data_IF_178516324871
#
_entry.id   IF_178516324871
#
_cell.length_a   1.000
_cell.length_b   1.000
_cell.length_c   1.000
_cell.angle_alpha   90.00
_cell.angle_beta   90.00
_cell.angle_gamma   90.00
#
_symmetry.space_group_name_H-M   'P 1'
#
loop_
_entity.id
_entity.type
_entity.pdbx_description
1 polymer ?
#
# COMPACT_ATOMS: atom_id res chain seq x y z
N UNK A 1 -7.60 -9.82 16.18
CA UNK A 1 -7.05 -10.33 14.40
C UNK A 1 -7.81 -9.90 13.62
N UNK A 2 -7.55 -9.32 12.16
CA UNK A 2 -8.06 -8.64 11.12
C UNK A 2 -7.88 -9.37 9.84
N UNK A 3 -8.85 -8.93 9.20
CA UNK A 3 -8.75 -9.36 7.81
C UNK A 3 -8.55 -8.15 6.91
N UNK A 4 -7.49 -8.12 5.82
CA UNK A 4 -7.33 -6.98 4.86
C UNK A 4 -7.65 -7.48 3.68
N UNK A 5 -8.18 -6.40 2.80
CA UNK A 5 -8.60 -7.17 1.42
C UNK A 5 -7.50 -6.67 0.42
N UNK A 6 -7.05 -7.16 -0.12
CA UNK A 6 -5.47 -6.65 -0.90
C UNK A 6 -6.35 -5.87 -2.26
N UNK A 7 -5.11 -5.39 -2.76
CA UNK A 7 -4.79 -4.27 -3.73
C UNK A 7 -4.26 -5.43 -5.14
N UNK A 8 -4.79 -4.80 -6.13
CA UNK A 8 -4.15 -5.32 -7.49
C UNK A 8 -2.87 -6.55 -7.72
N UNK A 9 -1.95 -5.82 -6.80
CA UNK A 9 -0.74 -6.55 -6.55
C UNK A 9 -1.11 -7.42 -5.40
N UNK A 10 -1.61 -8.64 -5.42
CA UNK A 10 -1.54 -8.90 -3.79
C UNK A 10 0.05 -9.33 -3.04
N UNK A 11 0.73 -9.84 -3.57
CA UNK A 11 1.83 -10.11 -3.48
C UNK A 11 2.70 -9.01 -2.46
N UNK A 12 2.49 -7.55 -3.22
CA UNK A 12 3.18 -6.41 -2.91
C UNK A 12 2.45 -6.01 -1.29
N UNK A 13 0.66 -5.95 -1.51
CA UNK A 13 0.02 -5.55 -0.44
C UNK A 13 0.38 -6.81 0.25
N UNK A 14 0.52 -7.60 0.39
CA UNK A 14 0.96 -9.12 2.08
C UNK A 14 1.83 -8.56 2.56
N UNK A 15 3.48 -8.27 1.56
CA UNK A 15 4.65 -8.06 2.07
C UNK A 15 4.33 -6.45 2.62
N UNK A 16 3.68 -5.28 2.51
CA UNK A 16 3.64 -4.41 3.15
C UNK A 16 2.80 -4.62 4.58
N UNK A 17 1.91 -5.39 4.65
CA UNK A 17 1.33 -5.65 6.01
C UNK A 17 2.43 -6.43 7.04
N UNK A 18 2.98 -7.43 6.29
CA UNK A 18 4.15 -8.04 7.29
C UNK A 18 5.10 -6.78 7.86
N UNK A 19 5.52 -6.59 7.08
CA UNK A 19 6.47 -5.23 7.10
C UNK A 19 6.08 -4.18 7.94
N UNK A 20 4.37 -3.83 8.58
CA UNK A 20 4.41 -2.92 9.37
C UNK A 20 3.50 -4.03 10.75
N UNK A 21 2.72 -4.87 10.76
CA UNK A 21 2.23 -5.55 11.42
C UNK A 21 2.83 -6.94 11.90
N UNK A 22 4.35 -7.34 11.24
CA UNK A 22 4.68 -8.39 11.31
C UNK A 22 4.15 -10.06 11.05
N UNK A 23 3.17 -10.28 12.25
CA UNK A 23 1.82 -11.51 12.21
C UNK A 23 1.13 -11.51 11.11
N UNK A 24 1.20 -12.00 9.76
CA UNK A 24 0.66 -11.60 8.67
C UNK A 24 0.65 -13.23 8.24
N UNK A 25 -0.34 -13.48 7.51
CA UNK A 25 -1.02 -15.01 6.48
C UNK A 25 -1.72 -14.54 5.83
N UNK A 26 -1.60 -15.37 4.56
CA UNK A 26 -2.46 -15.65 3.61
C UNK A 26 -3.96 -15.82 4.08
N UNK A 27 -4.93 -15.70 3.55
CA UNK A 27 -6.49 -16.34 3.86
C UNK A 27 -6.82 -17.28 2.49
N UNK A 28 -6.50 -16.08 1.88
CA UNK A 28 -7.16 -16.18 0.27
C UNK A 28 -6.09 -15.71 -0.64
N UNK A 29 -6.40 -15.67 -1.98
CA UNK A 29 -5.50 -14.94 -2.99
C UNK A 29 -5.36 -13.67 -2.85
N UNK A 30 -6.38 -13.04 -2.27
CA UNK A 30 -7.17 -11.61 -2.70
C UNK A 30 -7.04 -11.45 -0.95
N UNK A 31 -6.55 -11.83 -0.25
CA UNK A 31 -7.07 -11.37 1.34
C UNK A 31 -6.18 -11.80 2.11
N UNK A 32 -5.60 -11.15 3.65
CA UNK A 32 -4.76 -11.69 4.47
C UNK A 32 -4.67 -11.84 5.68
N UNK A 33 -5.04 -12.14 6.76
CA UNK A 33 -4.94 -12.49 8.42
C UNK A 33 -3.77 -11.39 8.73
N UNK A 34 -4.51 -10.84 9.68
CA UNK A 34 -2.89 -10.17 10.20
C UNK A 34 -3.44 -9.91 11.47
N UNK A 35 -2.42 -10.59 12.81
CA UNK A 35 -2.51 -10.56 14.44
C UNK A 35 -1.51 -9.34 14.39
N UNK A 36 -2.69 -8.37 14.96
CA UNK A 36 -2.21 -7.04 15.54
C UNK A 36 -2.04 -7.29 17.14
N UNK A 37 -1.27 -6.60 17.39
CA UNK A 37 -0.65 -6.23 18.78
C UNK A 37 -2.06 -6.17 19.79
N UNK A 38 -1.81 -6.52 20.95
CA UNK A 38 -3.08 -6.64 22.00
C UNK A 38 -3.35 -4.72 21.73
N UNK A 39 -2.78 -3.97 22.36
CA UNK A 39 -3.06 -2.70 21.70
C UNK A 39 -3.18 -1.66 20.66
N UNK A 40 -2.90 -2.50 19.91
CA UNK A 40 -3.66 -1.40 18.14
C UNK A 40 -4.93 -2.79 18.11
N UNK A 41 -6.06 -2.43 18.33
CA UNK A 41 -7.05 -3.17 17.68
C UNK A 41 -7.95 -2.78 16.79
N UNK A 42 -6.99 -2.17 15.69
CA UNK A 42 -7.34 -1.76 14.44
C UNK A 42 -6.06 -1.10 13.35
N UNK A 43 -6.33 -1.92 12.02
CA UNK A 43 -5.56 -1.37 11.19
C UNK A 43 -5.66 -0.19 10.42
N UNK A 44 -4.32 0.87 10.48
CA UNK A 44 -4.47 2.10 9.88
C UNK A 44 -4.38 1.72 8.34
N UNK A 45 -5.74 1.58 8.25
CA UNK A 45 -5.97 1.69 6.56
C UNK A 45 -5.48 2.79 5.37
N UNK A 46 -5.36 3.97 6.35
CA UNK A 46 -5.14 5.49 5.81
C UNK A 46 -3.67 4.96 5.21
N UNK A 47 -2.72 4.85 6.34
CA UNK A 47 -1.56 4.11 5.71
C UNK A 47 -1.32 3.68 4.72
N UNK A 48 -1.56 2.15 4.69
CA UNK A 48 -1.46 1.63 3.50
C UNK A 48 -1.75 1.35 2.16
N UNK A 49 -1.18 1.36 1.40
CA UNK A 49 -0.95 1.77 0.25
C UNK A 49 -1.87 0.30 -0.79
N UNK A 50 -0.97 -0.69 -0.10
CA UNK A 50 -2.12 -2.52 -0.77
C UNK A 50 -3.32 -2.91 -0.15
N UNK A 51 -3.86 -1.95 0.93
CA UNK A 51 -4.97 -2.80 1.11
C UNK A 51 -6.21 -1.79 1.00
N UNK A 52 -7.01 -2.71 0.94
CA UNK A 52 -8.41 -1.96 0.04
C UNK A 52 -9.10 -1.59 1.70
N UNK A 53 -9.44 -2.46 2.08
CA UNK A 53 -10.74 -2.64 3.14
C UNK A 53 -9.71 -3.50 4.36
N UNK A 54 -10.23 -3.01 5.72
CA UNK A 54 -9.72 -3.84 6.62
C UNK A 54 -11.09 -4.35 7.97
N UNK A 55 -11.16 -5.21 8.84
CA UNK A 55 -12.15 -5.48 9.23
C UNK A 55 -11.79 -6.83 10.32
N UNK A 56 -12.05 -6.06 11.85
CA UNK A 56 -12.27 -7.27 13.06
C UNK A 56 -12.87 -8.51 12.69
N UNK A 57 -12.20 -9.65 12.67
CA UNK A 57 -12.81 -10.58 12.56
C UNK A 57 -13.40 -11.12 13.59
N UNK A 58 -14.82 -11.19 13.35
CA UNK A 58 -15.91 -11.43 14.32
C UNK A 58 -16.76 -12.94 14.71
N UNK A 59 -16.23 -13.91 13.18
CA UNK A 59 -16.71 -15.21 13.11
C UNK A 59 -16.17 -16.01 12.26
N UNK A 60 -15.40 -17.35 12.52
CA UNK A 60 -15.05 -18.39 11.18
C UNK A 60 -15.89 -18.90 11.24
N UNK A 61 -16.31 -19.55 10.05
CA UNK A 61 -17.32 -20.79 9.56
C UNK A 61 -16.70 -22.01 9.00
N UNK A 62 -17.13 -23.11 8.83
CA UNK A 62 -16.61 -23.93 8.64
C UNK A 62 -16.88 -24.10 7.36
N UNK A 63 -16.66 -24.59 6.45
CA UNK A 63 -17.72 -24.52 4.79
C UNK A 63 -17.25 -23.57 4.07
N UNK A 64 -18.01 -23.36 2.92
CA UNK A 64 -17.23 -22.76 1.86
C UNK A 64 -18.35 -22.02 0.85
N UNK A 65 -19.69 -22.19 1.23
CA UNK A 65 -20.44 -21.62 0.47
C UNK A 65 -21.49 -20.72 1.12
N UNK A 66 -22.13 -19.95 0.49
CA UNK A 66 -22.66 -18.87 0.91
C UNK A 66 -23.52 -18.58 2.06
N UNK A 67 -24.33 -20.12 1.40
CA UNK A 67 -25.89 -20.48 2.44
C UNK A 67 -25.11 -20.65 4.22
N UNK A 68 -24.33 -21.27 4.53
CA UNK A 68 -24.08 -21.11 5.67
C UNK A 68 -23.28 -19.78 6.43
N UNK A 69 -22.49 -19.06 5.83
CA UNK A 69 -22.03 -17.84 5.82
C UNK A 69 -23.57 -17.31 6.33
N UNK A 70 -24.33 -17.29 5.13
CA UNK A 70 -25.71 -16.39 5.35
C UNK A 70 -26.49 -16.44 6.48
N UNK A 71 -26.50 -17.72 7.16
CA UNK A 71 -27.36 -18.97 8.08
C UNK A 71 -26.44 -17.99 9.64
N UNK A 72 -25.21 -18.28 9.66
CA UNK A 72 -24.48 -17.31 10.62
C UNK A 72 -24.65 -15.66 11.05
N UNK A 73 -24.84 -15.27 9.70
CA UNK A 73 -24.66 -14.06 10.02
C UNK A 73 -26.13 -13.27 10.19
N UNK A 74 -27.21 -13.96 9.92
CA UNK A 74 -28.32 -13.77 10.27
C UNK A 74 -28.16 -14.19 11.85
N UNK A 75 -28.21 -15.46 12.20
CA UNK A 75 -28.37 -15.87 13.31
C UNK A 75 -26.91 -15.33 14.81
N UNK A 76 -26.14 -14.83 13.99
CA UNK A 76 -25.52 -13.87 15.27
C UNK A 76 -25.54 -12.37 15.37
N UNK A 77 -26.08 -11.77 14.10
CA UNK A 77 -26.70 -10.38 14.09
C UNK A 77 -27.74 -10.48 14.71
N UNK A 78 -28.84 -10.93 14.59
CA UNK A 78 -29.91 -10.81 15.12
C UNK A 78 -30.13 -10.83 16.60
N UNK A 79 -29.07 -11.28 17.58
CA UNK A 79 -29.11 -11.50 18.84
C UNK A 79 -27.87 -10.18 18.85
N UNK A 80 -26.74 -10.63 18.77
CA UNK A 80 -25.96 -9.29 19.13
C UNK A 80 -26.21 -7.80 18.97
N UNK A 81 -27.26 -7.30 17.82
CA UNK A 81 -28.10 -6.45 17.64
C UNK A 81 -29.43 -6.20 17.88
N UNK A 82 -29.67 -7.21 18.55
CA UNK A 82 -31.52 -6.94 19.35
C UNK A 82 -31.21 -5.63 20.57
N UNK A 83 -32.57 -4.64 20.07
CA UNK A 83 -32.61 -3.79 21.01
C UNK A 83 -31.86 -2.31 21.11
N UNK A 84 -30.95 -2.84 19.82
CA UNK A 84 -29.58 -1.48 19.72
C UNK A 84 -30.20 -0.60 19.45
N UNK A 85 -29.81 0.63 19.79
CA UNK A 85 -30.16 2.11 19.80
C UNK A 85 -29.57 3.00 18.93
N UNK A 86 -30.66 3.58 18.41
CA UNK A 86 -29.92 4.19 16.78
C UNK A 86 -30.39 3.22 15.53
N UNK A 87 -30.20 3.93 14.35
CA UNK A 87 -30.65 3.08 13.04
C UNK A 87 -28.85 2.52 13.04
N UNK A 88 -28.77 1.37 12.62
CA UNK A 88 -28.08 0.81 12.00
C UNK A 88 -27.78 1.01 10.10
N UNK A 89 -26.60 1.51 9.72
CA UNK A 89 -26.92 0.97 8.41
C UNK A 89 -25.80 0.05 8.29
N UNK A 90 -26.33 -1.01 7.47
CA UNK A 90 -25.71 -2.62 6.79
C UNK A 90 -25.04 -2.27 5.42
N UNK A 91 -23.90 -2.81 5.23
CA UNK A 91 -23.15 -3.54 3.97
C UNK A 91 -23.12 -4.53 4.01
N UNK A 92 -22.85 -5.36 2.67
CA UNK A 92 -22.04 -7.11 2.80
C UNK A 92 -21.39 -6.90 1.77
N UNK A 93 -20.01 -7.37 1.75
CA UNK A 93 -19.56 -7.32 1.03
C UNK A 93 -18.59 -8.67 1.02
N UNK A 94 -18.81 -9.46 -0.27
CA UNK A 94 -18.68 -11.14 -0.09
C UNK A 94 -17.91 -11.60 -1.08
N UNK A 95 -16.64 -11.86 -0.72
CA UNK A 95 -15.54 -12.15 -1.71
C UNK A 95 -15.20 -13.90 -2.01
N UNK A 96 -14.32 -13.95 -2.76
CA UNK A 96 -14.43 -15.06 -3.58
C UNK A 96 -15.94 -16.56 -3.44
N UNK A 97 -16.96 -15.84 -3.19
CA UNK A 97 -17.96 -16.10 -4.09
C UNK A 97 -18.86 -15.49 -5.25
N UNK A 98 -19.21 -17.38 -5.81
CA UNK A 98 -19.94 -17.04 -7.14
C UNK A 98 -21.61 -16.43 -7.20
N UNK A 99 -21.84 -16.64 -5.50
CA UNK A 99 -23.57 -15.48 -5.50
C UNK A 99 -23.81 -14.60 -5.92
N UNK A 100 -24.59 -13.73 -6.83
CA UNK A 100 -24.39 -12.25 -7.13
C UNK A 100 -25.22 -11.41 -6.28
N UNK A 101 -25.63 -10.11 -6.42
CA UNK A 101 -25.70 -8.80 -5.65
C UNK A 101 -27.04 -9.26 -4.78
N UNK A 102 -27.82 -10.05 -5.45
CA UNK A 102 -29.33 -10.24 -5.12
C UNK A 102 -29.29 -11.50 -3.75
N UNK A 103 -28.40 -12.29 -4.12
CA UNK A 103 -28.55 -13.24 -3.03
C UNK A 103 -27.31 -12.88 -2.01
N UNK A 104 -26.79 -11.87 -1.68
CA UNK A 104 -25.94 -11.07 -0.60
C UNK A 104 -27.06 -10.44 -0.17
N UNK A 105 -27.88 -9.48 -0.72
CA UNK A 105 -28.49 -8.86 -0.27
C UNK A 105 -29.87 -9.14 0.34
N UNK A 106 -30.46 -10.49 0.05
CA UNK A 106 -31.39 -11.37 0.64
C UNK A 106 -30.88 -11.98 2.17
N UNK A 107 -29.92 -11.67 2.41
CA UNK A 107 -29.19 -11.85 3.67
C UNK A 107 -29.51 -10.73 4.69
N UNK A 108 -29.44 -9.58 3.81
CA UNK A 108 -29.55 -8.42 4.77
C UNK A 108 -30.77 -7.87 4.96
N UNK A 109 -31.62 -8.21 4.10
CA UNK A 109 -33.05 -8.35 4.28
C UNK A 109 -34.03 -8.96 5.21
N UNK A 110 -33.20 -10.40 5.44
CA UNK A 110 -33.92 -11.55 6.05
C UNK A 110 -33.29 -10.97 7.75
N UNK A 111 -31.90 -10.55 7.76
CA UNK A 111 -31.71 -9.88 8.74
C UNK A 111 -32.69 -8.48 9.67
N UNK A 112 -33.03 -7.71 8.59
CA UNK A 112 -33.62 -6.92 9.18
C UNK A 112 -34.70 -6.93 9.16
N UNK A 113 -35.67 -8.08 8.62
CA UNK A 113 -36.99 -8.17 9.16
C UNK A 113 -36.82 -9.00 10.43
N UNK A 114 -35.89 -9.88 10.92
CA UNK A 114 -35.40 -10.21 11.97
C UNK A 114 -35.68 -9.35 13.69
N UNK A 115 -34.14 -8.30 13.03
CA UNK A 115 -34.54 -6.96 14.20
C UNK A 115 -35.00 -6.06 14.20
N UNK A 116 -36.12 -6.09 12.40
CA UNK A 116 -37.30 -5.53 13.20
C UNK A 116 -38.80 -6.04 14.15
N UNK A 117 -38.48 -7.15 14.08
CA UNK A 117 -38.94 -7.67 15.53
C UNK A 117 -38.84 -7.30 16.94
N UNK A 118 -37.23 -7.43 17.22
CA UNK A 118 -36.47 -7.18 18.45
C UNK A 118 -36.21 -5.83 18.69
N UNK A 119 -36.75 -4.63 17.72
CA UNK A 119 -37.08 -3.65 17.71
C UNK A 119 -36.02 -2.66 17.33
N UNK A 120 -34.60 -3.14 16.56
CA UNK A 120 -33.92 -2.35 15.85
C UNK A 120 -34.37 -2.08 14.94
N UNK A 121 -33.96 -0.99 14.38
CA UNK A 121 -33.84 -0.21 12.63
C UNK A 121 -32.47 -0.59 11.68
N UNK A 122 -32.66 -0.95 10.87
CA UNK A 122 -31.96 -1.53 9.96
C UNK A 122 -32.01 -0.62 8.14
N UNK A 123 -30.80 0.04 8.26
CA UNK A 123 -30.91 0.69 6.66
C UNK A 123 -29.61 -0.54 6.24
N UNK A 124 -30.27 -0.76 4.89
CA UNK A 124 -29.16 -1.91 4.04
C UNK A 124 -28.72 -0.54 3.08
N UNK A 125 -27.07 -0.84 2.83
CA UNK A 125 -26.30 -0.20 1.55
C UNK A 125 -26.69 -1.09 0.60
N UNK A 126 -27.08 -0.81 -0.82
CA UNK A 126 -28.02 -1.30 -1.85
C UNK A 126 -26.54 -2.03 -2.38
N UNK A 127 -26.34 -3.27 -3.10
CA UNK A 127 -25.30 -4.07 -3.49
C UNK A 127 -25.41 -3.91 -5.05
N UNK A 128 -25.14 -2.92 -5.97
CA UNK A 128 -25.00 -3.48 -7.47
C UNK A 128 -23.64 -4.55 -7.78
N UNK A 129 -23.27 -4.91 -7.37
CA UNK A 129 -22.17 -5.98 -7.33
C UNK A 129 -22.00 -6.80 -6.17
N UNK A 130 -21.32 -7.89 -6.11
CA UNK A 130 -21.43 -8.85 -4.56
C UNK A 130 -20.19 -8.15 -3.18
N UNK A 131 -19.73 -7.20 -3.83
CA UNK A 131 -18.65 -6.67 -3.25
C UNK A 131 -19.22 -5.04 -3.15
N UNK A 132 -19.23 -4.08 -2.33
CA UNK A 132 -19.31 -3.01 -2.11
C UNK A 132 -17.87 -1.87 -2.51
N UNK A 133 -17.93 -1.06 -3.43
CA UNK A 133 -16.56 -0.39 -3.75
C UNK A 133 -16.24 0.16 -2.53
N UNK A 134 -14.84 0.72 -2.66
CA UNK A 134 -14.41 1.41 -1.92
C UNK A 134 -14.95 2.91 -1.37
N UNK A 135 -15.36 3.44 -2.50
CA UNK A 135 -15.80 4.40 -3.03
C UNK A 135 -17.45 4.09 -1.63
N UNK A 136 -18.29 3.71 -1.99
CA UNK A 136 -19.40 3.05 -1.49
C UNK A 136 -19.18 3.11 -0.37
N UNK A 137 -18.34 2.14 0.34
CA UNK A 137 -17.78 2.05 1.55
C UNK A 137 -17.56 3.21 2.50
N UNK A 138 -16.84 3.96 2.10
CA UNK A 138 -16.01 5.33 2.61
C UNK A 138 -17.19 6.09 2.63
N UNK A 139 -18.17 6.58 1.16
CA UNK A 139 -19.20 7.08 1.80
C UNK A 139 -20.22 7.20 2.73
N UNK A 140 -20.85 5.99 2.84
CA UNK A 140 -21.49 5.49 4.19
C UNK A 140 -20.81 5.84 5.17
N UNK A 141 -19.65 5.67 5.30
CA UNK A 141 -18.99 5.85 6.28
C UNK A 141 -18.52 4.57 7.47
N UNK A 142 -18.94 3.49 6.67
CA UNK A 142 -18.52 2.04 7.08
C UNK A 142 -17.63 1.31 7.29
N UNK A 143 -17.80 1.16 8.86
CA UNK A 143 -16.77 1.09 9.82
C UNK A 143 -16.10 2.17 10.37
N UNK A 144 -16.11 3.63 9.56
CA UNK A 144 -15.98 5.06 10.42
C UNK A 144 -16.82 5.51 11.27
N UNK A 145 -17.61 4.77 11.74
CA UNK A 145 -19.12 5.17 12.59
C UNK A 145 -19.46 4.25 13.36
N UNK A 146 -20.09 4.82 14.25
CA UNK A 146 -21.03 4.13 15.01
C UNK A 146 -22.12 3.71 14.12
N UNK A 147 -22.61 2.30 14.67
CA UNK A 147 -24.20 1.88 13.77
C UNK A 147 -23.53 1.77 12.14
N UNK A 148 -22.59 2.41 11.47
CA UNK A 148 -21.97 2.39 10.25
C UNK A 148 -20.88 0.58 10.14
N UNK A 149 -21.89 -0.23 9.62
CA UNK A 149 -21.27 -1.10 9.65
C UNK A 149 -21.15 -2.47 8.21
N UNK A 150 -19.68 -2.42 7.64
CA UNK A 150 -19.76 -3.35 6.55
C UNK A 150 -19.16 -4.21 6.79
N UNK A 151 -20.22 -5.89 6.84
CA UNK A 151 -19.49 -7.13 6.65
C UNK A 151 -18.91 -7.49 5.88
N UNK A 152 -17.62 -7.40 5.75
CA UNK A 152 -16.29 -8.42 4.97
C UNK A 152 -16.80 -9.71 5.17
N UNK A 153 -17.08 -10.65 4.14
CA UNK A 153 -17.29 -11.76 4.03
C UNK A 153 -16.70 -12.37 3.25
N UNK A 154 -15.36 -13.37 3.49
CA UNK A 154 -13.71 -13.70 2.77
C UNK A 154 -14.37 -15.21 3.04
N UNK A 155 -14.62 -16.28 1.58
CA UNK A 155 -14.07 -17.17 1.36
C UNK A 155 -12.77 -17.66 1.07
N UNK A 156 -11.96 -18.34 2.18
CA UNK A 156 -10.66 -18.93 2.17
C UNK A 156 -10.61 -20.50 1.93
N UNK A 157 -9.56 -20.99 1.82
CA UNK A 157 -9.45 -22.65 1.72
C UNK A 157 -9.64 -23.62 2.60
N UNK A 158 -9.46 -22.89 4.03
CA UNK A 158 -9.46 -23.22 5.34
C UNK A 158 -11.13 -23.46 5.97
N UNK A 159 -11.90 -22.24 5.08
CA UNK A 159 -13.35 -21.79 5.67
C UNK A 159 -14.06 -20.28 5.32
N UNK A 160 -15.19 -19.84 5.99
CA UNK A 160 -14.87 -18.12 5.68
C UNK A 160 -14.98 -17.43 6.84
N UNK A 161 -14.48 -16.34 6.94
CA UNK A 161 -14.36 -15.57 7.56
C UNK A 161 -15.29 -14.33 7.63
N UNK A 162 -15.90 -13.98 8.50
CA UNK A 162 -17.23 -12.36 8.86
C UNK A 162 -16.18 -11.73 9.22
N UNK A 163 -15.80 -10.38 9.16
CA UNK A 163 -15.33 -9.60 9.46
C UNK A 163 -16.08 -8.02 9.19
N UNK A 164 -16.43 -6.92 10.86
CA UNK A 164 -17.12 -5.79 10.86
C UNK A 164 -15.66 -5.05 10.16
N UNK A 165 -15.98 -4.47 9.31
CA UNK A 165 -15.47 -3.35 8.83
C UNK A 165 -14.64 -2.20 9.58
N UNK A 166 -13.31 -2.25 9.94
CA UNK A 166 -12.37 -1.09 10.55
C UNK A 166 -12.53 0.04 9.63
N UNK A 167 -12.60 0.05 8.01
CA UNK A 167 -12.49 1.31 7.05
C UNK A 167 -12.41 0.69 5.71
N UNK A 168 -12.31 1.61 5.21
CA UNK A 168 -12.02 1.63 3.66
C UNK A 168 -10.99 2.66 3.23
N UNK A 169 -10.40 2.34 2.37
CA UNK A 169 -8.84 3.11 1.93
C UNK A 169 -9.57 4.23 1.24
N UNK A 170 -9.03 5.55 1.44
CA UNK A 170 -9.81 7.48 0.95
C UNK A 170 -9.19 7.09 -0.35
N UNK A 171 -9.95 6.67 -1.09
CA UNK A 171 -9.45 6.66 -2.88
C UNK A 171 -9.78 8.50 -3.22
N UNK A 172 -10.39 9.28 -2.37
CA UNK A 172 -10.80 10.75 -3.05
C UNK A 172 -9.68 11.14 -2.28
N UNK A 173 -9.16 11.26 -1.25
CA UNK A 173 -8.07 11.57 -0.45
C UNK A 173 -6.64 11.55 -1.68
N UNK A 174 -6.50 9.96 -2.15
CA UNK A 174 -5.17 9.77 -2.90
C UNK A 174 -5.46 10.07 -4.31
N UNK A 175 -6.81 10.52 -4.76
CA UNK A 175 -7.15 10.87 -5.95
C UNK A 175 -6.25 12.63 -5.87
N UNK A 176 -7.14 13.43 -5.36
CA UNK A 176 -6.46 14.93 -4.74
C UNK A 176 -5.14 14.64 -4.54
N UNK A 177 -4.47 13.94 -4.35
CA UNK A 177 -2.93 14.24 -3.86
C UNK A 177 -2.20 13.63 -5.31
N UNK A 178 -3.00 12.91 -6.03
CA UNK A 178 -2.45 12.06 -7.25
C UNK A 178 -2.45 13.53 -8.29
N UNK A 179 -3.54 13.96 -8.30
CA UNK A 179 -4.20 14.53 -9.49
C UNK A 179 -4.22 16.25 -9.08
N UNK A 180 -4.23 16.58 -8.22
CA UNK A 180 -4.41 18.12 -7.57
C UNK A 180 -3.35 18.80 -6.94
N UNK A 181 -2.08 18.01 -6.77
CA UNK A 181 -0.68 18.71 -6.41
C UNK A 181 0.22 19.76 -8.06
N UNK A 182 0.40 20.63 -7.46
CA UNK A 182 0.55 21.66 -8.77
C UNK A 182 1.52 21.61 -9.73
N UNK A 183 2.38 20.67 -9.15
CA UNK A 183 3.54 20.03 -10.07
C UNK A 183 3.74 18.61 -10.70
N UNK A 184 3.17 18.35 -11.88
CA UNK A 184 3.14 17.07 -12.05
C UNK A 184 4.29 17.01 -13.54
N UNK A 185 5.06 15.94 -13.66
CA UNK A 185 5.99 15.47 -15.26
C UNK A 185 5.56 14.24 -15.69
N UNK A 186 4.95 14.32 -16.83
CA UNK A 186 4.65 13.19 -17.80
C UNK A 186 5.76 12.29 -17.78
N UNK A 187 6.76 12.83 -18.27
CA UNK A 187 8.48 12.56 -19.05
C UNK A 187 9.16 11.79 -17.73
N UNK A 188 8.70 12.18 -16.57
CA UNK A 188 9.59 11.79 -15.53
C UNK A 188 8.68 10.51 -14.82
N UNK A 189 8.05 10.42 -15.66
CA UNK A 189 6.74 9.20 -15.20
C UNK A 189 5.87 9.69 -13.65
N UNK A 190 5.01 9.10 -13.42
CA UNK A 190 4.62 9.22 -12.06
C UNK A 190 4.12 8.03 -11.24
N UNK A 191 4.84 8.19 -9.88
CA UNK A 191 4.95 7.30 -9.34
C UNK A 191 3.28 7.50 -8.66
N UNK A 192 2.29 6.26 -8.24
CA UNK A 192 1.01 6.27 -7.57
C UNK A 192 1.37 6.63 -6.59
N UNK A 193 0.40 7.48 -5.47
CA UNK A 193 0.29 7.65 -3.79
C UNK A 193 0.84 6.32 -3.30
N UNK A 194 -0.29 5.63 -3.49
CA UNK A 194 -0.71 4.21 -2.98
C UNK A 194 1.05 3.66 -3.04
N UNK A 195 1.06 3.31 -4.12
CA UNK A 195 2.79 2.40 -4.39
C UNK A 195 4.28 3.67 -3.48
N UNK A 196 3.87 4.80 -3.50
CA UNK A 196 4.64 5.24 -2.95
C UNK A 196 4.62 4.70 -1.45
N UNK A 197 3.02 4.81 -0.45
CA UNK A 197 3.24 4.31 0.45
C UNK A 197 3.59 3.17 1.18
N UNK A 198 2.82 2.13 -0.18
CA UNK A 198 3.54 0.45 0.11
C UNK A 198 5.12 0.75 0.22
N UNK A 199 5.78 1.62 -0.81
CA UNK A 199 7.06 1.41 -0.88
C UNK A 199 7.87 1.88 0.59
N UNK A 200 7.41 3.06 1.37
CA UNK A 200 7.80 3.59 2.88
C UNK A 200 7.54 2.95 3.79
N UNK A 201 6.15 1.70 4.05
CA UNK A 201 6.13 0.95 4.32
C UNK A 201 6.84 -0.57 4.44
N UNK A 202 6.93 -0.86 3.19
CA UNK A 202 8.36 -2.15 2.86
C UNK A 202 9.67 -1.66 3.55
N UNK A 203 10.08 -0.50 3.83
CA UNK A 203 11.33 0.00 4.51
C UNK A 203 10.99 -0.11 6.18
N UNK A 204 9.98 -0.64 6.77
CA UNK A 204 9.48 -1.46 8.21
C UNK A 204 9.49 -0.11 8.99
N UNK A 205 9.13 -0.50 10.29
CA UNK A 205 9.06 0.99 11.09
C UNK A 205 10.32 1.53 11.35
N UNK A 206 10.11 2.58 11.12
CA UNK A 206 11.38 3.74 11.67
C UNK A 206 10.79 4.29 13.15
N UNK A 207 12.37 4.77 13.67
CA UNK A 207 12.30 5.30 15.05
C UNK A 207 13.46 6.59 14.76
N UNK A 208 13.36 7.08 15.81
CA UNK A 208 14.16 8.05 15.78
C UNK A 208 15.41 7.63 16.83
N UNK A 209 16.91 7.46 16.51
CA UNK A 209 18.17 7.22 17.19
C UNK A 209 17.86 7.83 18.60
N UNK A 210 17.64 7.49 20.00
CA UNK A 210 17.59 8.35 20.70
C UNK A 210 18.57 9.32 21.04
N UNK A 211 20.09 8.88 20.54
CA UNK A 211 21.31 9.98 20.04
C UNK A 211 21.19 11.05 19.09
N UNK A 212 20.00 11.05 18.45
CA UNK A 212 19.80 12.30 17.28
C UNK A 212 19.19 13.61 17.92
N UNK A 213 19.57 14.59 17.70
CA UNK A 213 19.04 15.95 18.02
C UNK A 213 17.90 15.76 16.94
N UNK A 214 17.14 15.36 16.29
CA UNK A 214 15.79 15.16 15.58
C UNK A 214 14.88 14.38 16.62
N UNK A 215 13.29 15.06 15.93
CA UNK A 215 12.63 14.65 16.70
C UNK A 215 11.35 13.56 15.77
N UNK A 216 12.29 13.32 14.44
CA UNK A 216 11.02 12.16 13.82
C UNK A 216 12.38 11.67 12.70
N UNK A 217 12.10 10.34 12.47
CA UNK A 217 12.87 9.60 11.41
C UNK A 217 13.12 10.64 10.26
N UNK A 218 14.39 10.17 9.64
CA UNK A 218 14.37 11.07 8.50
C UNK A 218 14.66 10.03 7.33
N UNK A 219 14.03 10.08 6.02
CA UNK A 219 13.87 9.13 4.93
C UNK A 219 13.86 10.79 3.75
N UNK A 220 15.10 9.46 3.31
CA UNK A 220 15.79 10.19 1.48
C UNK A 220 15.22 9.57 0.71
N UNK A 221 15.06 10.30 0.09
CA UNK A 221 14.55 9.98 -1.62
C UNK A 221 15.99 10.41 -2.69
N UNK A 222 16.73 9.70 -3.29
CA UNK A 222 17.68 10.07 -3.77
C UNK A 222 17.48 10.42 -5.41
N UNK A 223 16.24 10.32 -5.75
CA UNK A 223 15.46 10.55 -7.11
C UNK A 223 14.30 10.98 -7.09
N UNK A 224 14.41 12.01 -6.21
CA UNK A 224 12.89 12.73 -5.50
C UNK A 224 11.80 13.22 -7.03
N UNK A 225 12.38 13.57 -7.97
CA UNK A 225 11.25 13.80 -9.20
C UNK A 225 10.44 14.96 -9.06
N UNK A 226 8.96 14.56 -8.81
CA UNK A 226 7.87 15.09 -7.96
C UNK A 226 7.47 15.13 -6.72
N UNK A 227 8.30 14.29 -6.18
CA UNK A 227 8.60 14.46 -5.17
C UNK A 227 7.23 13.83 -4.41
N UNK A 228 6.38 12.70 -5.00
CA UNK A 228 5.50 11.71 -4.57
C UNK A 228 5.45 10.96 -2.82
N UNK A 229 7.13 10.09 -3.10
CA UNK A 229 7.41 9.79 -1.99
C UNK A 229 7.57 10.66 -1.02
N UNK A 230 8.27 11.83 -0.60
CA UNK A 230 8.75 12.70 0.13
C UNK A 230 7.12 13.03 0.59
N UNK A 231 5.87 13.00 -0.03
CA UNK A 231 4.44 13.55 0.39
C UNK A 231 3.79 12.66 1.31
N UNK A 232 4.22 11.51 0.97
CA UNK A 232 3.48 9.94 1.56
C UNK A 232 4.11 10.22 2.71
N UNK A 233 5.31 10.17 2.57
CA UNK A 233 6.19 10.29 3.97
C UNK A 233 5.91 11.36 4.89
N UNK A 234 5.65 12.64 4.88
CA UNK A 234 5.33 13.57 5.32
C UNK A 234 4.32 13.45 6.03
N UNK A 235 3.27 13.03 4.79
CA UNK A 235 1.97 12.68 5.88
C UNK A 235 2.26 11.49 6.59
N UNK A 236 3.16 10.77 6.83
CA UNK A 236 3.27 9.31 7.62
C UNK A 236 4.27 10.39 9.18
N UNK A 237 4.37 11.14 9.01
CA UNK A 237 5.11 12.06 10.01
C UNK A 237 6.44 11.90 9.98
N UNK A 238 6.90 11.50 8.86
CA UNK A 238 8.60 11.96 8.59
C UNK A 238 9.66 13.06 8.11
N UNK A 239 10.32 13.55 8.72
CA UNK A 239 11.39 14.35 7.71
C UNK A 239 11.54 13.72 6.35
N UNK A 240 11.21 14.77 5.86
CA UNK A 240 11.85 14.30 4.38
C UNK A 240 12.60 14.62 4.16
N UNK A 241 13.97 14.30 3.07
CA UNK A 241 15.13 14.75 2.68
C UNK A 241 14.88 13.95 1.20
N UNK A 242 15.12 14.96 -0.10
CA UNK A 242 15.10 14.86 -1.44
C UNK A 242 15.88 15.69 -2.22
N UNK A 243 16.77 14.49 -2.94
CA UNK A 243 17.87 15.10 -4.13
C UNK A 243 17.46 14.51 -5.65
N UNK A 244 17.77 15.55 -6.02
CA UNK A 244 17.29 15.09 -7.97
C UNK A 244 19.03 15.96 -8.59
N UNK A 245 19.00 15.08 -9.87
CA UNK A 245 20.13 15.81 -10.39
C UNK A 245 19.63 16.84 -11.47
N UNK A 246 18.48 16.98 -11.76
CA UNK A 246 17.68 18.18 -12.15
C UNK A 246 17.03 19.63 -11.09
N UNK A 247 17.77 20.22 -11.21
CA UNK A 247 17.30 21.60 -10.78
C UNK A 247 15.85 21.64 -10.14
N UNK A 248 15.01 21.61 -11.82
CA UNK A 248 13.85 21.84 -11.60
C UNK A 248 12.92 20.53 -10.78
N UNK A 249 13.36 19.43 -10.55
CA UNK A 249 12.11 18.74 -10.14
C UNK A 249 12.53 18.98 -8.38
N UNK A 250 13.93 19.27 -8.19
CA UNK A 250 14.00 19.68 -6.73
C UNK A 250 12.93 20.92 -6.70
N UNK A 251 12.74 21.66 -7.33
CA UNK A 251 11.75 23.13 -7.46
C UNK A 251 10.61 22.52 -7.30
N UNK A 252 10.13 21.54 -8.11
CA UNK A 252 8.51 20.95 -8.42
C UNK A 252 7.79 19.95 -6.95
N UNK A 253 9.34 19.37 -6.25
CA UNK A 253 8.87 18.57 -4.82
C UNK A 253 8.85 20.02 -3.99
N UNK A 254 9.64 21.10 -3.70
CA UNK A 254 9.47 21.85 -2.98
C UNK A 254 8.18 22.74 -3.13
N UNK A 255 7.51 22.91 -4.59
CA UNK A 255 6.32 23.47 -4.66
C UNK A 255 5.10 22.52 -4.12
N UNK A 256 5.22 21.46 -4.60
CA UNK A 256 4.19 19.98 -4.41
C UNK A 256 4.34 19.58 -2.92
N UNK A 257 5.32 20.09 -1.75
CA UNK A 257 5.32 19.80 -0.57
C UNK A 257 4.72 21.18 0.15
N UNK A 258 4.98 22.31 -0.27
CA UNK A 258 4.48 23.13 0.50
C UNK A 258 3.18 23.15 0.26
N UNK A 259 2.33 23.02 -0.87
CA UNK A 259 1.14 22.88 -1.39
C UNK A 259 0.31 21.93 0.00
N UNK A 260 1.08 21.07 0.19
CA UNK A 260 0.91 20.15 0.79
C UNK A 260 0.49 20.58 2.36
N UNK A 261 2.08 21.24 2.99
CA UNK A 261 1.48 21.99 4.12
C UNK A 261 0.49 22.22 4.32
N UNK A 262 0.76 23.61 3.23
CA UNK A 262 -0.80 24.44 3.53
C UNK A 262 -2.54 23.61 3.67
N UNK A 263 -2.06 22.45 2.39
CA UNK A 263 -3.48 21.91 3.02
C UNK A 263 -3.91 20.97 4.34
N UNK A 264 -2.96 20.42 4.74
CA UNK A 264 -2.56 19.57 6.20
C UNK A 264 -2.47 20.46 7.42
N UNK A 265 -2.06 21.96 7.08
CA UNK A 265 -1.76 22.97 8.46
C UNK A 265 -0.74 22.22 9.38
N UNK A 266 -0.24 21.14 8.94
CA UNK A 266 1.06 20.89 9.80
C UNK A 266 1.92 21.17 9.01
N UNK A 267 3.12 21.42 10.05
CA UNK A 267 4.54 21.50 9.05
C UNK A 267 5.29 20.48 9.27
N UNK A 268 5.96 20.46 8.12
CA UNK A 268 6.90 19.22 7.25
C UNK A 268 8.10 20.04 7.46
N UNK A 269 8.98 18.85 7.93
CA UNK A 269 10.03 18.86 7.52
C UNK A 269 11.22 19.13 6.10
N UNK A 270 11.53 19.66 5.66
CA UNK A 270 11.79 19.78 4.60
C UNK A 270 13.41 20.11 4.28
N UNK A 271 14.34 18.88 3.79
CA UNK A 271 15.62 18.99 3.18
C UNK A 271 15.53 18.56 1.95
N UNK A 272 15.74 19.63 0.56
CA UNK A 272 15.96 19.63 -0.58
C UNK A 272 17.26 20.03 -1.22
N UNK A 273 17.62 19.51 -2.21
CA UNK A 273 19.27 19.68 -2.97
C UNK A 273 19.39 19.40 -4.59
N UNK A 274 19.74 19.79 -4.82
CA UNK A 274 20.20 19.57 -6.21
C UNK A 274 21.31 18.37 -6.25
N UNK A 275 21.54 17.43 -7.33
CA UNK A 275 22.95 16.23 -6.61
C UNK A 275 22.58 14.82 -7.66
N UNK A 276 23.93 14.61 -7.70
CA UNK A 276 23.64 13.07 -8.72
C UNK A 276 24.20 12.01 -7.77
N UNK A 277 23.10 11.27 -7.25
CA UNK A 277 22.78 10.32 -6.58
C UNK A 277 24.22 9.41 -6.79
N UNK A 278 24.87 9.30 -7.81
CA UNK A 278 26.22 8.39 -7.96
C UNK A 278 27.08 8.93 -7.01
N UNK A 279 27.41 10.57 -7.11
CA UNK A 279 28.21 11.12 -6.49
C UNK A 279 28.44 12.27 -5.29
N UNK A 280 26.34 12.42 -5.19
CA UNK A 280 25.90 13.53 -3.53
C UNK A 280 26.78 12.88 -2.31
N UNK A 281 27.71 13.58 -1.48
CA UNK A 281 27.50 13.51 -0.29
C UNK A 281 25.95 13.97 0.88
N UNK A 282 25.14 12.74 1.37
CA UNK A 282 24.33 13.54 1.90
C UNK A 282 24.57 13.53 3.75
N UNK A 283 23.58 14.65 3.90
CA UNK A 283 23.96 15.02 5.24
C UNK A 283 23.04 14.29 6.23
N UNK A 284 23.85 13.97 7.50
CA UNK A 284 23.18 12.83 8.71
C UNK A 284 22.13 13.34 9.54
N UNK A 285 21.27 12.90 10.27
CA UNK A 285 20.84 11.14 9.94
C UNK A 285 20.02 10.70 8.94
N UNK A 286 20.14 9.68 8.17
CA UNK A 286 19.14 8.74 7.39
C UNK A 286 18.68 7.67 7.96
N UNK A 287 17.68 7.43 8.23
CA UNK A 287 16.79 6.43 8.55
C UNK A 287 16.33 5.72 7.75
N UNK A 288 16.46 6.15 6.86
CA UNK A 288 15.61 5.14 5.61
C UNK A 288 15.68 5.46 3.92
N UNK A 289 15.91 4.85 3.29
CA UNK A 289 16.22 5.38 1.95
C UNK A 289 15.04 4.87 1.13
N UNK A 290 14.22 5.47 0.65
CA UNK A 290 12.87 4.92 -0.66
C UNK A 290 13.14 5.79 -1.74
N UNK A 291 12.98 5.35 -2.65
CA UNK A 291 13.18 5.88 -4.10
C UNK A 291 12.77 5.24 -5.08
N UNK A 292 11.55 5.90 -5.92
CA UNK A 292 11.90 5.32 -7.30
C UNK A 292 12.92 5.57 -8.32
N UNK A 293 13.67 4.28 -8.77
CA UNK A 293 14.94 4.82 -9.55
C UNK A 293 15.11 4.93 -10.77
N UNK A 294 16.17 5.47 -11.54
CA UNK A 294 16.04 5.91 -12.68
C UNK A 294 15.22 4.58 -13.74
N UNK A 295 14.31 4.59 -13.90
CA UNK A 295 13.43 3.52 -15.03
C UNK A 295 13.73 3.07 -16.76
N UNK A 296 15.13 4.35 -16.54
CA UNK A 296 14.56 4.44 -18.23
C UNK A 296 13.85 5.49 -19.00
N UNK A 297 14.45 5.51 -20.33
CA UNK A 297 13.25 5.91 -21.51
C UNK A 297 11.79 5.37 -21.19
N UNK A 298 10.89 6.04 -21.22
CA UNK A 298 9.44 5.42 -21.26
C UNK A 298 9.25 4.59 -22.80
N UNK A 299 8.50 3.56 -23.12
CA UNK A 299 8.42 2.67 -24.13
C UNK A 299 6.96 2.43 -24.10
N UNK A 300 6.21 2.79 -25.34
CA UNK A 300 4.91 2.35 -26.13
C UNK A 300 4.92 1.39 -26.01
N UNK A 301 5.66 0.33 -26.81
CA UNK A 301 5.67 -0.31 -27.04
C UNK A 301 7.13 -1.58 -26.55
N UNK A 302 7.38 -2.88 -26.63
CA UNK A 302 8.25 -3.34 -26.47
C UNK A 302 9.76 -3.10 -27.32
N UNK A 303 10.85 -2.69 -26.90
CA UNK A 303 11.92 -2.29 -27.17
C UNK A 303 12.03 -3.85 -28.48
N UNK A 304 13.36 -3.35 -29.26
CA UNK A 304 14.28 -3.95 -29.90
C UNK A 304 15.18 -4.36 -28.80
N UNK A 305 15.62 -5.90 -29.30
CA UNK A 305 16.78 -5.91 -28.01
C UNK A 305 17.88 -5.63 -28.16
N UNK A 306 18.64 -4.93 -29.41
CA UNK A 306 19.44 -3.84 -28.88
C UNK A 306 19.49 -2.49 -28.43
N UNK A 307 18.14 -2.15 -28.31
CA UNK A 307 17.75 -0.83 -27.69
C UNK A 307 17.33 -1.31 -26.17
N UNK A 308 16.96 -2.93 -25.77
CA UNK A 308 16.90 -2.81 -24.68
C UNK A 308 17.87 -3.37 -23.96
N UNK A 309 19.28 -3.99 -24.60
CA UNK A 309 20.96 -3.79 -23.79
C UNK A 309 21.21 -2.81 -23.48
N UNK A 310 21.11 -1.57 -24.73
CA UNK A 310 21.34 -0.42 -23.74
C UNK A 310 20.99 0.26 -23.04
N UNK A 311 19.64 0.75 -22.70
CA UNK A 311 18.87 1.13 -21.93
C UNK A 311 19.07 0.22 -20.28
N UNK A 312 18.71 -1.18 -20.50
CA UNK A 312 19.13 -1.77 -19.60
C UNK A 312 20.76 -1.52 -18.76
N UNK A 313 21.85 -1.78 -19.78
CA UNK A 313 22.97 -1.29 -19.19
C UNK A 313 23.39 -0.07 -18.22
N UNK A 314 22.77 1.29 -19.11
CA UNK A 314 22.56 2.47 -18.81
C UNK A 314 21.97 2.78 -16.93
N UNK A 315 20.87 1.74 -17.47
CA UNK A 315 19.98 1.67 -16.04
C UNK A 315 20.58 0.82 -15.01
N UNK A 316 20.98 0.24 -15.31
CA UNK A 316 21.39 -0.94 -14.24
C UNK A 316 23.34 -0.29 -13.71
N UNK A 317 23.94 0.49 -14.71
CA UNK A 317 25.48 1.20 -14.25
C UNK A 317 24.41 2.49 -13.00
N UNK A 318 23.81 3.62 -13.98
CA UNK A 318 23.31 4.36 -13.05
C UNK A 318 22.77 3.85 -11.23
N UNK A 319 22.04 2.50 -11.47
CA UNK A 319 21.70 2.58 -10.01
C UNK A 319 22.95 1.55 -9.09
N UNK A 320 23.83 0.92 -9.78
CA UNK A 320 25.14 0.00 -9.07
C UNK A 320 25.82 1.21 -8.76
N UNK A 321 26.50 2.62 -9.25
CA UNK A 321 26.95 3.47 -8.83
C UNK A 321 26.20 4.16 -7.88
N UNK A 322 24.86 4.25 -8.10
CA UNK A 322 24.55 5.12 -6.66
C UNK A 322 24.17 4.31 -5.12
N UNK A 323 24.08 3.06 -5.50
CA UNK A 323 24.06 2.24 -4.67
C UNK A 323 25.47 1.77 -3.66
N UNK A 324 26.69 1.80 -4.79
CA UNK A 324 28.01 2.23 -4.26
C UNK A 324 28.36 3.20 -2.94
N UNK A 325 28.15 4.07 -3.88
CA UNK A 325 28.11 5.91 -3.20
C UNK A 325 26.76 5.69 -1.95
N UNK A 326 25.94 5.34 -2.05
CA UNK A 326 25.13 4.94 -0.58
C UNK A 326 25.62 4.36 0.50
N UNK A 327 26.37 2.83 0.44
CA UNK A 327 26.58 2.19 1.19
C UNK A 327 28.02 2.78 2.30
N UNK A 328 28.85 3.45 1.91
CA UNK A 328 29.33 4.07 3.18
C UNK A 328 28.33 5.39 3.78
N UNK A 329 27.47 5.95 3.56
CA UNK A 329 27.26 7.44 3.92
C UNK A 329 25.61 6.73 5.05
N UNK A 330 25.33 5.58 5.25
CA UNK A 330 24.49 5.19 6.18
C UNK A 330 24.42 3.85 6.47
N UNK A 331 24.48 3.87 7.73
CA UNK A 331 24.37 2.98 9.33
C UNK A 331 23.97 1.39 8.81
N UNK A 332 24.61 0.27 8.64
CA UNK A 332 24.57 -1.01 8.91
C UNK A 332 22.96 -1.01 9.99
N UNK A 333 22.20 -1.55 8.97
CA UNK A 333 20.60 -1.45 9.33
C UNK A 333 19.45 -0.93 8.55
N UNK A 334 20.39 0.08 8.27
CA UNK A 334 19.24 1.36 7.10
C UNK A 334 18.62 0.35 6.51
N UNK A 335 17.24 0.42 6.09
CA UNK A 335 16.53 -0.36 5.24
C UNK A 335 16.36 0.57 4.04
N UNK A 336 16.74 0.06 2.36
CA UNK A 336 16.69 0.80 1.51
C UNK A 336 15.17 -0.05 0.57
N UNK A 337 14.82 0.84 0.00
CA UNK A 337 13.90 0.27 -0.89
C UNK A 337 13.31 0.98 -1.90
N UNK A 338 14.02 -0.03 -3.05
CA UNK A 338 13.83 1.06 -4.17
C UNK A 338 13.09 0.13 -5.23
N UNK A 339 12.62 0.90 -6.25
CA UNK A 339 11.91 0.50 -7.62
C UNK A 339 12.50 0.89 -8.29
N UNK A 340 12.62 -0.48 -9.55
CA UNK A 340 13.98 -0.56 -10.27
C UNK A 340 12.94 -1.05 -11.54
N UNK A 341 13.44 -0.79 -12.85
CA UNK A 341 12.92 -1.09 -14.29
C UNK A 341 13.15 -2.66 -14.13
N UNK A 342 11.96 -3.16 -14.60
CA UNK A 342 11.87 -4.67 -15.26
C UNK A 342 10.81 -4.11 -16.74
N UNK A 343 11.55 -4.97 -18.08
CA UNK A 343 10.82 -4.77 -19.32
C UNK A 343 10.20 -6.10 -19.62
N UNK A 344 8.55 -5.62 -19.83
CA UNK A 344 7.75 -6.68 -20.60
C UNK A 344 7.87 -6.70 -22.05
N UNK A 345 7.78 -8.25 -21.97
CA UNK A 345 7.92 -8.62 -23.77
C UNK A 345 6.73 -8.86 -23.94
N UNK A 346 6.80 -9.10 -25.43
CA UNK A 346 5.35 -9.15 -26.22
C UNK A 346 4.61 -10.89 -25.87
N UNK A 347 5.66 -11.63 -25.39
CA UNK A 347 4.73 -12.92 -24.46
C UNK A 347 4.57 -12.30 -22.76
N UNK A 348 4.68 -11.56 -22.28
CA UNK A 348 4.44 -11.28 -20.97
C UNK A 348 5.64 -11.79 -20.04
N UNK A 349 6.77 -12.24 -20.29
CA UNK A 349 8.08 -12.02 -19.55
C UNK A 349 8.30 -10.60 -19.37
N UNK A 350 9.29 -10.99 -18.32
CA UNK A 350 10.23 -9.58 -17.64
C UNK A 350 11.19 -9.91 -17.87
N UNK A 351 12.15 -8.73 -18.29
CA UNK A 351 13.49 -8.88 -18.13
C UNK A 351 14.26 -7.64 -17.40
N UNK A 352 14.95 -8.44 -16.05
CA UNK A 352 15.53 -7.94 -15.09
C UNK A 352 16.68 -7.14 -15.07
N UNK A 353 17.14 -5.89 -14.23
CA UNK A 353 18.63 -5.59 -13.98
C UNK A 353 19.35 -6.80 -13.33
N UNK A 354 20.64 -6.83 -14.30
CA UNK A 354 21.85 -7.64 -13.72
C UNK A 354 21.84 -7.00 -11.80
N UNK A 355 21.96 -5.65 -11.49
CA UNK A 355 22.09 -5.44 -9.99
C UNK A 355 21.37 -6.56 -9.29
N UNK A 356 20.03 -7.06 -9.19
CA UNK A 356 19.29 -7.93 -8.50
C UNK A 356 20.03 -8.95 -8.04
N UNK A 357 20.98 -9.72 -8.34
CA UNK A 357 22.09 -11.00 -8.60
C UNK A 357 23.04 -10.28 -7.55
N UNK A 358 23.53 -8.85 -7.54
CA UNK A 358 24.82 -8.17 -7.31
C UNK A 358 24.69 -7.69 -6.30
N UNK A 359 23.45 -7.19 -5.26
CA UNK A 359 23.00 -6.46 -4.46
C UNK A 359 24.14 -7.04 -3.15
N UNK A 360 24.76 -7.46 -2.61
CA UNK A 360 25.31 -8.57 -1.82
C UNK A 360 26.88 -7.77 -2.13
N UNK A 361 27.19 -8.05 -3.08
CA UNK A 361 28.46 -7.40 -3.23
C UNK A 361 28.81 -5.91 -3.26
N UNK A 362 27.29 -5.19 -3.69
CA UNK A 362 27.07 -3.77 -2.70
C UNK A 362 26.98 -3.11 -1.40
N UNK A 363 26.97 -4.95 -0.73
CA UNK A 363 27.17 -4.27 0.66
C UNK A 363 25.90 -3.90 1.70
N UNK A 364 24.24 -4.92 0.78
CA UNK A 364 23.14 -4.95 1.04
C UNK A 364 22.89 -6.31 0.91
N UNK A 365 21.46 -6.35 1.92
CA UNK A 365 21.24 -8.03 1.75
C UNK A 365 19.57 -7.93 1.72
N UNK A 366 18.90 -8.54 1.01
CA UNK A 366 17.50 -8.54 0.86
C UNK A 366 16.65 -8.87 2.36
N UNK A 367 15.60 -8.00 2.31
CA UNK A 367 15.11 -8.30 3.56
C UNK A 367 14.09 -9.64 3.36
N UNK A 368 14.65 -11.04 4.65
CA UNK A 368 13.57 -11.68 4.18
C UNK A 368 11.98 -11.70 4.73
N UNK A 369 11.06 -12.19 3.33
CA UNK A 369 9.68 -12.35 3.70
C UNK A 369 9.08 -13.38 3.89
N UNK A 370 8.08 -13.79 4.80
CA UNK A 370 7.56 -14.88 4.83
C UNK A 370 6.55 -15.57 4.01
N UNK A 371 5.82 -14.13 3.37
CA UNK A 371 4.73 -14.74 2.56
C UNK A 371 5.01 -14.64 0.84
N UNK A 372 6.20 -13.85 1.04
CA UNK A 372 6.54 -13.55 -0.53
C UNK A 372 7.67 -13.81 -1.00
N UNK A 373 8.44 -13.71 -2.16
CA UNK A 373 9.97 -13.84 -2.60
C UNK A 373 9.95 -12.49 -2.93
N UNK A 374 11.68 -12.34 -3.09
CA UNK A 374 12.11 -10.95 -3.59
C UNK A 374 11.19 -11.12 -5.06
N UNK A 375 11.58 -11.80 -6.08
CA UNK A 375 10.57 -12.17 -7.17
C UNK A 375 9.26 -11.35 -7.70
N UNK A 376 8.85 -11.63 -6.52
CA UNK A 376 7.19 -11.47 -6.63
C UNK A 376 6.72 -10.21 -6.10
N UNK A 377 7.87 -9.38 -6.00
CA UNK A 377 7.42 -7.68 -5.48
C UNK A 377 7.53 -6.86 -7.09
N UNK A 378 6.64 -7.42 -7.66
CA UNK A 378 6.63 -6.76 -9.40
C UNK A 378 5.31 -5.40 -9.37
N UNK A 379 5.24 -4.50 -9.33
CA UNK A 379 4.12 -3.66 -9.44
C UNK A 379 4.24 -2.95 -11.21
N UNK A 380 3.31 -3.35 -11.73
CA UNK A 380 2.69 -3.43 -13.19
C UNK A 380 1.61 -3.05 -13.77
N UNK A 381 1.18 -2.19 -14.65
CA UNK A 381 0.15 -2.48 -14.88
C UNK A 381 -0.47 -3.16 -16.41
N UNK A 382 -1.31 -3.83 -16.56
CA UNK A 382 -1.07 -5.07 -18.10
C UNK A 382 -0.99 -3.93 -19.22
N UNK A 383 -1.01 -3.08 -19.93
CA UNK A 383 -1.02 -1.76 -20.86
C UNK A 383 0.65 -1.70 -20.68
N UNK A 384 1.28 -1.48 -19.61
CA UNK A 384 2.15 -1.12 -19.28
C UNK A 384 3.20 -1.95 -19.92
N UNK A 385 4.74 -1.54 -20.50
CA UNK A 385 5.99 -1.99 -20.70
C UNK A 385 6.95 -2.55 -19.99
N UNK A 386 7.05 -0.94 -19.18
CA UNK A 386 7.95 -1.14 -18.13
C UNK A 386 7.10 -1.00 -16.97
N UNK A 387 7.77 -2.60 -16.23
CA UNK A 387 7.04 -2.69 -14.72
C UNK A 387 7.85 -1.57 -13.14
N UNK A 388 7.84 -1.78 -11.72
CA UNK A 388 8.80 -1.54 -11.32
C UNK A 388 9.17 -3.16 -10.54
N UNK A 389 10.18 -3.17 -10.07
CA UNK A 389 10.37 -4.44 -9.53
C UNK A 389 11.10 -3.60 -8.18
N UNK A 390 10.56 -4.28 -6.89
CA UNK A 390 10.96 -3.14 -5.84
C UNK A 390 11.76 -4.04 -4.96
N UNK A 391 12.82 -3.66 -5.16
CA UNK A 391 14.23 -4.03 -3.62
C UNK A 391 13.62 -3.72 -2.35
N UNK A 392 13.70 -4.80 -1.73
CA UNK A 392 13.61 -4.34 -0.46
C UNK A 392 14.86 -4.73 0.21
N UNK A 393 15.87 -3.92 0.57
CA UNK A 393 17.08 -4.38 1.19
C UNK A 393 17.44 -3.60 2.45
N UNK A 394 19.03 -3.85 3.07
CA UNK A 394 19.14 -3.47 4.36
C UNK A 394 20.70 -3.17 3.99
N UNK A 395 21.15 -2.64 4.52
CA UNK A 395 22.35 -2.25 4.70
C UNK A 395 23.33 -3.09 6.02
N UNK A 396 24.42 -3.82 5.01
CA UNK A 396 25.49 -4.77 5.84
C UNK A 396 25.92 -4.61 6.68
#
# INVERSE_FOLDING_TARGET
MHISILGRQPAISIAELERVYGDVSWFSDISALVQTPAEADYIDIQRLGGTQKAGRVVLQVPGRDWRAASLKIVQHYSQAWARREGKVTLGISAYGFTEGPRDIQKTGLVLKSKLKSSGTSLRLVPNQESILSTATSHHNKLGLADNKVELIVVRGQSGIIIAESTGAQNITALAARDQGRPRRDAFVGMLPPKLAQIMINLAGPLSVDPSSAMTQPRLLDPFVGTGVILQEAALMHYAVYGTDLAEKMVRFTGDNLNWLQEKQKDPINITLHEGDAMTTTWEQPIDAVVAEGYLGQPFSAPPSNSKLVEVRGNTNHILSEFLKNLAPQIKTGTPVVLAVPAWKDTEGHFTHLPLLTKVEELGYSYVQLRNVRPDQLLYFRPDQVVAREILVLVKN
#
